data_IF_251666558529
#
_entry.id   IF_251666558529
#
_cell.length_a   1.000
_cell.length_b   1.000
_cell.length_c   1.000
_cell.angle_alpha   90.00
_cell.angle_beta   90.00
_cell.angle_gamma   90.00
#
_symmetry.space_group_name_H-M   'P 1'
#
loop_
_entity.id
_entity.type
_entity.pdbx_description
1 polymer ?
#
# COMPACT_ATOMS: atom_id res chain seq x y z
N UNK A 1 3.07 -8.71 14.76
CA UNK A 1 3.56 -7.36 15.52
C UNK A 1 2.30 -6.56 16.07
N UNK A 2 2.75 -6.09 17.09
CA UNK A 2 1.34 -5.94 17.94
C UNK A 2 0.67 -4.52 17.66
N UNK A 3 0.78 -4.01 16.25
CA UNK A 3 0.64 -2.68 15.59
C UNK A 3 -1.21 -2.62 15.96
N UNK A 4 -1.83 -1.54 16.21
CA UNK A 4 -3.38 -2.05 15.48
C UNK A 4 -3.73 -1.40 14.26
N UNK A 5 -5.20 -1.75 14.12
CA UNK A 5 -5.62 -1.96 12.29
C UNK A 5 -5.72 -0.07 12.58
N UNK A 6 -5.46 0.73 11.49
CA UNK A 6 -5.86 1.70 11.29
C UNK A 6 -6.91 2.12 10.45
N UNK A 7 -6.64 1.10 9.25
CA UNK A 7 -7.93 1.19 8.24
C UNK A 7 -7.88 0.10 7.24
N UNK A 8 -9.17 -0.58 6.75
CA UNK A 8 -9.44 -1.49 5.86
C UNK A 8 -10.02 -1.21 4.34
N UNK A 9 -9.76 -2.36 3.32
CA UNK A 9 -10.24 -1.67 2.29
C UNK A 9 -10.40 -2.99 1.57
N UNK A 10 -11.60 -3.25 1.17
CA UNK A 10 -11.82 -4.66 0.29
C UNK A 10 -11.73 -4.30 -1.66
N UNK A 11 -11.37 -5.54 -2.48
CA UNK A 11 -11.33 -5.60 -3.37
C UNK A 11 -12.95 -5.54 -3.99
N UNK A 12 -13.03 -4.94 -5.20
CA UNK A 12 -14.47 -5.21 -5.86
C UNK A 12 -15.14 -6.17 -5.91
N UNK A 13 -14.20 -7.24 -6.00
CA UNK A 13 -14.79 -8.95 -5.90
C UNK A 13 -15.16 -9.59 -4.80
N UNK A 14 -14.39 -8.60 -3.78
CA UNK A 14 -14.67 -8.78 -2.28
C UNK A 14 -13.56 -10.53 -1.90
N UNK A 15 -12.92 -10.68 -2.78
CA UNK A 15 -12.07 -11.97 -2.79
C UNK A 15 -10.78 -11.36 -1.89
N UNK A 16 -10.79 -10.28 -1.87
CA UNK A 16 -9.46 -9.90 -1.01
C UNK A 16 -9.44 -8.58 -0.28
N UNK A 17 -8.90 -8.53 1.14
CA UNK A 17 -8.93 -7.53 1.87
C UNK A 17 -7.63 -5.98 2.42
N UNK A 18 -6.98 -5.19 1.97
CA UNK A 18 -6.33 -4.65 2.56
C UNK A 18 -6.55 -4.08 3.86
N UNK A 19 -5.27 -4.48 5.00
CA UNK A 19 -5.22 -3.98 6.46
C UNK A 19 -4.45 -3.17 6.53
N UNK A 20 -4.75 -1.72 6.80
CA UNK A 20 -3.10 -0.74 7.41
C UNK A 20 -3.12 -1.20 8.35
N UNK A 21 -2.25 -0.76 9.03
CA UNK A 21 -1.37 -0.98 10.86
C UNK A 21 -0.95 0.22 10.84
N UNK A 22 -0.98 0.74 11.93
CA UNK A 22 -0.60 1.82 12.33
C UNK A 22 0.71 1.85 13.13
N UNK A 23 1.51 3.07 13.93
CA UNK A 23 2.60 2.74 14.57
C UNK A 23 2.32 1.69 15.28
N UNK A 24 3.77 1.43 15.51
CA UNK A 24 3.68 0.10 17.00
C UNK A 24 3.51 1.03 18.67
N UNK A 25 2.61 0.69 18.95
CA UNK A 25 3.05 1.47 20.32
C UNK A 25 3.44 0.71 21.22
N UNK A 26 5.01 1.11 21.72
CA UNK A 26 5.23 0.35 22.78
C UNK A 26 7.21 0.28 22.54
N UNK A 27 8.02 0.41 23.55
CA UNK A 27 9.24 -0.40 24.01
C UNK A 27 9.25 -1.70 23.03
N UNK A 28 10.42 -2.17 22.48
CA UNK A 28 10.87 -3.19 22.13
C UNK A 28 10.49 -4.20 23.45
N UNK A 29 10.49 -4.75 22.76
CA UNK A 29 10.00 -5.91 24.17
C UNK A 29 11.33 -6.86 24.44
N UNK A 30 11.75 -6.99 25.36
CA UNK A 30 12.64 -7.37 25.84
C UNK A 30 12.88 -8.91 25.88
N UNK A 31 13.48 -9.99 24.97
CA UNK A 31 13.38 -11.44 24.81
C UNK A 31 12.39 -11.99 23.42
N UNK A 32 11.81 -10.87 22.49
CA UNK A 32 11.34 -11.10 21.38
C UNK A 32 12.21 -12.33 20.31
N UNK A 33 11.37 -12.80 19.43
CA UNK A 33 11.84 -13.79 18.25
C UNK A 33 12.74 -13.33 17.26
N UNK A 34 13.72 -13.35 16.76
CA UNK A 34 14.36 -12.47 15.72
C UNK A 34 13.56 -11.85 14.64
N UNK A 35 12.75 -12.75 14.38
CA UNK A 35 12.02 -11.83 13.49
C UNK A 35 11.28 -10.93 13.31
N UNK A 36 10.62 -10.70 15.18
CA UNK A 36 9.71 -9.38 15.27
C UNK A 36 10.74 -8.24 15.34
N UNK A 37 11.79 -8.13 15.43
CA UNK A 37 12.83 -7.34 15.42
C UNK A 37 13.51 -7.31 14.34
N UNK A 38 13.49 -8.12 14.07
CA UNK A 38 13.32 -7.83 11.96
C UNK A 38 12.70 -6.97 11.57
N UNK A 39 11.38 -7.24 11.24
CA UNK A 39 10.41 -6.73 10.87
C UNK A 39 9.78 -5.03 11.34
N UNK A 40 10.47 -5.16 12.50
CA UNK A 40 10.39 -3.86 12.85
C UNK A 40 11.14 -2.39 12.66
N UNK A 41 12.51 -3.24 12.51
CA UNK A 41 13.80 -2.68 11.89
C UNK A 41 13.14 -2.32 10.31
N UNK A 42 12.79 -3.13 9.66
CA UNK A 42 12.59 -2.82 8.10
C UNK A 42 11.28 -1.73 7.78
N UNK A 43 10.51 -1.64 8.98
CA UNK A 43 9.29 -0.78 9.41
C UNK A 43 9.38 0.41 10.01
N UNK A 44 10.93 1.00 10.20
CA UNK A 44 11.34 1.50 10.68
C UNK A 44 10.67 3.14 10.45
N UNK A 45 10.13 4.11 11.37
CA UNK A 45 9.92 5.45 10.41
C UNK A 45 8.69 5.34 9.84
N UNK A 46 8.01 3.76 9.66
CA UNK A 46 6.95 4.11 8.75
C UNK A 46 5.82 3.14 9.28
N UNK A 47 5.11 2.33 8.10
CA UNK A 47 3.65 1.80 8.73
C UNK A 47 4.25 0.27 7.68
N UNK A 48 2.79 -0.55 8.09
CA UNK A 48 2.93 -2.06 7.59
C UNK A 48 1.58 -1.53 6.96
N UNK A 49 1.72 -2.68 5.97
CA UNK A 49 -0.30 -3.00 5.31
C UNK A 49 0.25 -4.73 4.93
N UNK A 50 -0.71 -5.04 4.88
CA UNK A 50 -1.06 -6.33 4.68
C UNK A 50 -2.32 -6.99 3.73
N UNK A 51 -2.05 -7.29 3.06
CA UNK A 51 -3.31 -7.91 2.09
C UNK A 51 -3.40 -9.55 2.42
N UNK A 52 -5.00 -9.94 2.67
CA UNK A 52 -5.29 -10.72 2.95
C UNK A 52 -6.24 -10.95 1.80
N UNK A 53 -6.11 -12.81 1.85
CA UNK A 53 -7.15 -13.29 0.81
C UNK A 53 -8.46 -13.93 1.32
N UNK A 54 -9.87 -13.49 1.55
CA UNK A 54 -10.33 -13.88 2.45
C UNK A 54 -11.23 -15.07 2.79
N UNK A 55 -10.87 -16.15 1.83
CA UNK A 55 -10.66 -17.54 1.67
C UNK A 55 -9.84 -18.39 2.40
N UNK A 56 -8.43 -17.70 2.07
CA UNK A 56 -7.12 -18.23 2.93
C UNK A 56 -6.66 -17.29 4.31
N UNK A 57 -7.20 -17.00 5.05
CA UNK A 57 -6.95 -15.96 6.46
C UNK A 57 -5.80 -16.32 6.98
N UNK A 58 -4.89 -17.85 7.38
CA UNK A 58 -4.13 -17.91 7.99
C UNK A 58 -3.03 -17.39 8.33
N UNK A 59 -2.48 -16.86 6.95
CA UNK A 59 -1.61 -15.83 6.88
C UNK A 59 -1.63 -15.04 5.76
N UNK A 60 -1.36 -13.45 6.02
CA UNK A 60 -1.49 -12.68 4.77
C UNK A 60 -0.63 -13.09 3.38
N UNK A 61 -1.43 -12.83 2.36
CA UNK A 61 -0.83 -13.24 1.05
C UNK A 61 0.39 -12.19 0.55
N UNK A 62 0.75 -11.11 1.17
CA UNK A 62 1.44 -10.28 0.76
C UNK A 62 1.27 -9.28 1.82
N UNK A 63 3.07 -8.67 2.04
CA UNK A 63 2.98 -7.68 3.25
C UNK A 63 3.54 -6.74 2.21
N UNK A 64 3.44 -5.23 2.88
CA UNK A 64 3.99 -3.85 2.25
C UNK A 64 4.62 -3.44 3.36
N UNK A 65 5.24 -2.72 3.34
CA UNK A 65 5.99 -1.13 4.08
C UNK A 65 5.48 -0.23 3.45
N UNK A 66 4.88 0.60 4.00
CA UNK A 66 4.68 2.05 4.24
C UNK A 66 5.70 2.74 4.70
N UNK A 67 6.10 4.20 3.88
CA UNK A 67 7.06 5.39 4.45
C UNK A 67 7.11 5.57 5.33
N UNK A 68 5.75 6.49 5.42
CA UNK A 68 5.14 7.23 6.43
C UNK A 68 3.98 6.57 6.94
N UNK A 69 3.44 6.95 8.22
CA UNK A 69 2.23 6.21 8.87
C UNK A 69 1.25 6.36 8.07
N UNK A 70 0.11 5.08 7.62
CA UNK A 70 -0.86 4.83 6.71
C UNK A 70 -1.97 5.51 7.96
N UNK A 71 -2.82 5.90 7.01
CA UNK A 71 -4.42 6.73 7.73
C UNK A 71 -5.59 6.30 6.95
N UNK A 72 -5.80 6.17 5.62
CA UNK A 72 -6.44 5.30 5.06
C UNK A 72 -5.22 4.53 3.93
N UNK A 73 -6.15 3.90 3.36
CA UNK A 73 -6.06 2.68 2.21
C UNK A 73 -6.91 2.08 1.28
N UNK A 74 -6.53 1.73 0.47
CA UNK A 74 -7.31 1.51 -1.09
C UNK A 74 -6.67 0.00 -1.66
N UNK A 75 -7.57 -0.59 -2.13
CA UNK A 75 -7.13 -1.55 -2.77
C UNK A 75 -8.24 -2.04 -4.02
N UNK A 76 -7.27 -2.75 -5.58
CA UNK A 76 -8.35 -2.68 -6.84
C UNK A 76 -7.97 -3.91 -6.92
N UNK A 77 -9.19 -4.89 -7.86
CA UNK A 77 -8.86 -6.27 -8.16
C UNK A 77 -8.34 -6.27 -9.32
N UNK A 78 -8.73 -7.75 -10.18
CA UNK A 78 -8.25 -7.53 -11.65
C UNK A 78 -8.88 -6.78 -12.23
N UNK A 79 -8.40 -6.40 -13.05
CA UNK A 79 -6.78 -6.60 -13.76
C UNK A 79 -5.89 -5.89 -13.29
N UNK A 80 -6.15 -4.68 -12.75
CA UNK A 80 -4.99 -3.83 -12.28
C UNK A 80 -4.84 -4.12 -10.37
N UNK A 81 -4.02 -5.24 -10.34
CA UNK A 81 -3.90 -5.32 -9.42
C UNK A 81 -2.76 -4.52 -8.23
N UNK A 82 -3.39 -3.14 -7.46
CA UNK A 82 -2.90 -1.85 -7.28
C UNK A 82 -3.20 -1.91 -5.38
N UNK A 83 -2.42 -1.68 -5.04
CA UNK A 83 -2.66 -1.35 -3.32
C UNK A 83 -2.22 0.52 -3.61
N UNK A 84 -3.11 1.12 -2.63
CA UNK A 84 -2.44 2.15 -2.35
C UNK A 84 -2.51 2.72 -0.70
N UNK A 85 -2.01 3.70 -0.83
CA UNK A 85 -1.98 4.07 1.30
C UNK A 85 -1.58 5.59 1.01
N UNK A 86 -2.90 6.44 1.99
CA UNK A 86 -2.62 7.81 2.60
C UNK A 86 -1.89 7.83 3.97
N UNK A 87 -0.88 9.40 4.28
CA UNK A 87 -0.28 8.82 4.87
C UNK A 87 -0.31 10.22 6.04
N UNK A 88 -0.21 9.91 7.25
CA UNK A 88 -0.14 11.34 8.23
C UNK A 88 0.81 12.41 7.37
N UNK A 89 1.82 12.50 6.87
CA UNK A 89 2.64 13.09 6.48
C UNK A 89 2.02 13.34 5.36
N UNK A 90 1.21 13.68 4.57
CA UNK A 90 0.35 14.13 3.33
C UNK A 90 0.86 12.79 2.38
N UNK A 91 1.86 11.97 2.19
CA UNK A 91 2.22 11.07 1.69
C UNK A 91 1.11 9.79 0.56
N UNK A 92 1.12 9.93 -0.24
CA UNK A 92 0.14 8.72 -1.42
C UNK A 92 1.37 8.23 -1.54
N UNK A 93 1.19 6.68 -0.92
CA UNK A 93 1.98 5.80 -1.56
C UNK A 93 1.03 4.29 -2.79
N UNK A 94 2.02 3.79 -3.53
CA UNK A 94 1.40 2.96 -4.38
C UNK A 94 2.40 1.95 -4.30
N UNK A 95 1.69 0.75 -4.46
CA UNK A 95 2.07 -0.27 -4.32
C UNK A 95 1.61 -1.25 -6.04
N UNK A 96 2.61 -1.80 -7.33
CA UNK A 96 2.15 -2.81 -7.95
C UNK A 96 2.43 -4.04 -7.20
N UNK A 97 0.83 -4.72 -6.80
CA UNK A 97 1.28 -6.16 -6.36
C UNK A 97 1.75 -7.34 -6.97
N UNK A 98 1.82 -7.05 -8.01
CA UNK A 98 2.24 -8.11 -9.59
C UNK A 98 3.58 -8.72 -9.40
N UNK A 99 4.58 -7.15 -9.12
CA UNK A 99 6.10 -7.44 -8.91
C UNK A 99 6.30 -9.08 -8.48
N UNK A 100 7.37 -9.28 -9.08
CA UNK A 100 8.29 -10.19 -8.19
C UNK A 100 8.77 -10.35 -6.92
N UNK A 101 8.53 -10.95 -5.82
CA UNK A 101 9.03 -11.16 -4.37
C UNK A 101 10.49 -10.69 -4.41
N UNK A 102 11.00 -11.12 -4.94
CA UNK A 102 12.79 -11.22 -5.59
C UNK A 102 13.41 -9.79 -5.79
N UNK A 103 12.30 -8.99 -5.64
CA UNK A 103 12.75 -7.28 -5.75
C UNK A 103 12.64 -6.73 -4.25
N UNK A 104 12.07 -7.15 -3.58
CA UNK A 104 11.97 -6.54 -2.30
C UNK A 104 12.96 -7.78 -1.00
N UNK A 105 12.97 -6.59 0.18
CA UNK A 105 13.30 -6.87 0.59
C UNK A 105 12.53 -8.53 1.88
N UNK A 106 12.94 -9.47 2.19
CA UNK A 106 12.25 -10.57 2.81
C UNK A 106 12.35 -10.19 4.13
N UNK A 107 10.99 -10.85 4.46
CA UNK A 107 11.15 -10.78 6.50
C UNK A 107 10.91 -12.16 7.19
N UNK A 108 11.12 -12.86 7.69
CA UNK A 108 10.36 -13.99 8.68
C UNK A 108 9.22 -13.68 9.41
N UNK A 109 8.11 -14.22 8.93
CA UNK A 109 6.16 -13.95 9.56
C UNK A 109 5.97 -14.88 9.56
N UNK A 110 6.02 -15.81 11.49
CA UNK A 110 5.39 -17.01 11.60
C UNK A 110 6.19 -18.63 11.04
N UNK A 111 7.33 -18.53 11.39
CA UNK A 111 8.54 -19.23 10.84
C UNK A 111 8.60 -19.19 8.88
N UNK A 112 7.59 -18.65 8.02
CA UNK A 112 7.52 -18.59 6.94
C UNK A 112 8.30 -17.32 6.07
N UNK A 113 8.93 -17.42 5.25
CA UNK A 113 9.87 -16.00 4.44
C UNK A 113 9.09 -15.64 3.54
N UNK A 114 8.71 -13.98 4.04
CA UNK A 114 8.12 -13.42 2.66
C UNK A 114 8.64 -12.14 2.58
N UNK A 115 8.28 -11.41 1.25
CA UNK A 115 8.36 -9.95 0.92
C UNK A 115 7.96 -9.37 1.56
N UNK A 116 8.51 -7.98 1.98
CA UNK A 116 8.56 -7.07 2.40
C UNK A 116 8.58 -6.07 1.70
N UNK A 117 7.17 -5.48 0.65
CA UNK A 117 7.16 -4.67 -0.65
C UNK A 117 7.05 -3.67 -0.23
N UNK A 118 8.47 -2.78 -0.88
CA UNK A 118 8.29 -1.12 -0.88
C UNK A 118 7.19 -0.58 -1.91
N UNK A 119 6.94 0.69 -1.87
CA UNK A 119 6.31 1.04 -2.45
C UNK A 119 6.87 1.09 -3.64
N UNK A 120 6.20 1.06 -4.87
CA UNK A 120 6.64 1.38 -6.44
C UNK A 120 6.55 2.79 -6.70
N UNK A 121 5.76 3.28 -6.43
CA UNK A 121 5.57 4.99 -5.87
C UNK A 121 4.95 5.56 -5.10
N UNK A 122 5.68 6.67 -4.68
CA UNK A 122 5.62 7.35 -3.32
C UNK A 122 5.37 9.41 -3.64
N UNK A 123 4.43 9.69 -3.51
CA UNK A 123 4.29 11.40 -3.56
C UNK A 123 4.87 12.09 -2.71
N UNK A 124 6.48 11.54 -1.96
CA UNK A 124 6.88 12.41 -1.10
C UNK A 124 7.14 14.08 -1.48
N UNK A 125 6.38 14.68 -0.16
CA UNK A 125 7.05 16.22 -0.29
C UNK A 125 8.09 16.83 -1.12
N UNK A 126 9.07 16.24 -1.51
CA UNK A 126 9.92 16.43 -2.28
C UNK A 126 9.92 16.20 -3.49
N UNK A 127 9.16 15.20 -4.14
CA UNK A 127 9.32 14.85 -5.94
C UNK A 127 8.11 15.58 -6.18
N UNK A 128 7.19 15.78 -5.19
CA UNK A 128 5.33 16.43 -6.27
C UNK A 128 5.73 17.98 -5.46
N UNK A 129 5.55 18.73 -6.38
CA UNK A 129 5.22 20.42 -5.73
C UNK A 129 4.21 20.89 -5.25
N UNK A 130 2.98 19.50 -5.66
CA UNK A 130 1.62 20.07 -5.47
C UNK A 130 0.76 19.06 -4.81
N UNK A 131 1.94 17.90 -3.82
CA UNK A 131 1.00 17.01 -2.82
C UNK A 131 0.25 17.38 -2.03
N UNK A 132 -0.32 16.71 -1.12
CA UNK A 132 -0.60 17.05 0.14
C UNK A 132 0.40 17.30 0.94
N UNK A 133 -0.21 18.21 2.10
CA UNK A 133 0.73 19.07 2.84
C UNK A 133 -0.01 18.39 4.71
N UNK A 134 -0.83 17.95 4.53
CA UNK A 134 -1.70 17.81 5.19
C UNK A 134 -1.70 16.43 5.75
N UNK A 135 -2.38 15.49 6.74
CA UNK A 135 -2.60 13.98 6.64
C UNK A 135 -3.84 13.57 5.89
N UNK A 136 -3.74 12.46 5.50
CA UNK A 136 -4.21 11.93 4.19
C UNK A 136 -5.76 11.64 5.24
N UNK A 137 -6.71 11.71 4.66
CA UNK A 137 -8.49 11.74 5.62
C UNK A 137 -9.45 10.16 4.72
N UNK A 138 -9.22 10.94 3.16
CA UNK A 138 -9.87 10.22 2.73
C UNK A 138 -9.11 9.68 1.50
N UNK A 139 -9.75 8.35 0.98
CA UNK A 139 -8.81 8.12 -0.15
C UNK A 139 -9.76 6.92 -0.66
N UNK A 140 -9.96 7.33 -2.06
CA UNK A 140 -11.01 6.09 -3.02
C UNK A 140 -10.47 6.04 -4.28
N UNK A 141 -10.72 4.80 -4.58
CA UNK A 141 -10.54 4.20 -6.00
C UNK A 141 -11.33 3.79 -6.53
N UNK A 142 -11.47 4.32 -7.77
CA UNK A 142 -11.99 3.57 -9.21
C UNK A 142 -11.58 3.33 -10.18
N UNK A 143 -11.89 1.45 -10.17
CA UNK A 143 -11.56 0.65 -11.04
C UNK A 143 -12.04 0.75 -12.50
N UNK A 144 -11.57 0.44 -13.57
CA UNK A 144 -12.00 0.74 -15.10
C UNK A 144 -13.16 -0.28 -14.89
N UNK A 145 -13.77 0.22 -15.90
CA UNK A 145 -15.41 -0.43 -16.30
C UNK A 145 -14.54 -1.72 -17.72
N UNK A 146 -14.77 -2.67 -16.87
CA UNK A 146 -14.58 -3.63 -17.87
C UNK A 146 -15.67 -3.35 -19.43
N UNK A 147 -14.81 -3.02 -20.64
CA UNK A 147 -15.35 -2.71 -22.06
C UNK A 147 -15.57 -1.49 -22.07
N UNK A 148 -14.82 -0.27 -21.18
CA UNK A 148 -14.55 1.21 -21.35
C UNK A 148 -13.44 1.23 -22.70
N UNK A 149 -13.38 2.36 -23.14
CA UNK A 149 -12.67 2.96 -23.62
C UNK A 149 -11.31 3.10 -23.05
N UNK A 150 -11.59 4.05 -22.08
CA UNK A 150 -10.34 4.40 -21.11
C UNK A 150 -10.03 3.04 -20.30
N UNK A 151 -8.59 2.56 -19.78
CA UNK A 151 -8.69 1.43 -18.65
C UNK A 151 -7.71 1.98 -17.50
N UNK A 152 -8.00 3.66 -17.64
CA UNK A 152 -7.50 4.50 -16.53
C UNK A 152 -7.49 3.48 -15.11
N UNK A 153 -7.05 3.80 -14.35
CA UNK A 153 -7.47 3.37 -12.59
C UNK A 153 -7.16 4.87 -12.23
N UNK A 154 -8.96 5.25 -11.25
CA UNK A 154 -8.17 6.46 -11.02
C UNK A 154 -8.66 6.73 -9.56
N UNK A 155 -7.43 7.21 -8.95
CA UNK A 155 -7.62 7.38 -7.24
C UNK A 155 -7.79 8.53 -6.90
N UNK A 156 -8.74 9.23 -6.18
CA UNK A 156 -9.15 10.17 -5.50
C UNK A 156 -8.71 10.25 -3.58
N UNK A 157 -7.72 11.36 -3.60
CA UNK A 157 -7.40 11.67 -2.58
C UNK A 157 -7.26 13.29 -1.75
N UNK A 158 -7.86 13.30 -0.25
CA UNK A 158 -8.21 14.42 0.45
C UNK A 158 -8.05 14.44 1.65
N UNK A 159 -6.89 15.67 1.95
CA UNK A 159 -6.21 15.68 3.09
C UNK A 159 -6.99 16.59 4.15
N UNK A 160 -6.59 16.51 5.32
CA UNK A 160 -7.73 17.40 6.56
C UNK A 160 -7.40 18.81 6.12
N UNK A 161 -6.72 19.30 5.22
CA UNK A 161 -6.54 20.66 4.87
C UNK A 161 -8.52 21.40 3.83
N UNK A 162 -8.47 19.94 3.29
CA UNK A 162 -9.33 19.96 2.43
C UNK A 162 -9.08 19.62 0.79
N UNK A 163 -7.63 19.77 0.81
CA UNK A 163 -6.91 19.70 -0.93
C UNK A 163 -7.07 18.09 -1.00
N UNK A 164 -8.35 18.24 -2.43
CA UNK A 164 -8.55 17.34 -3.29
C UNK A 164 -7.44 16.70 -4.36
N UNK A 165 -7.02 15.34 -4.38
CA UNK A 165 -6.29 15.96 -5.61
C UNK A 165 -6.49 14.25 -6.65
N UNK A 166 -6.86 14.70 -7.77
CA UNK A 166 -7.18 13.10 -8.64
C UNK A 166 -6.19 12.85 -9.05
N UNK A 167 -5.72 11.59 -8.74
CA UNK A 167 -4.66 10.86 -9.59
C UNK A 167 -5.32 9.59 -10.86
N UNK A 168 -4.54 9.58 -11.65
CA UNK A 168 -4.93 9.20 -13.06
C UNK A 168 -3.71 7.61 -13.24
N UNK A 169 -3.91 6.61 -13.14
CA UNK A 169 -2.84 5.79 -13.54
C UNK A 169 -2.73 4.87 -14.97
N UNK A 170 -1.79 5.35 -15.26
CA UNK A 170 -2.27 4.96 -16.78
C UNK A 170 -1.19 3.45 -16.74
N UNK A 171 -1.97 2.60 -17.07
CA UNK A 171 -1.79 1.11 -17.48
C UNK A 171 -1.30 1.26 -19.12
N UNK A 172 -0.05 1.11 -19.47
CA UNK A 172 0.04 0.86 -21.07
C UNK A 172 1.20 -0.31 -21.15
N UNK A 173 1.24 -0.86 -22.55
CA UNK A 173 2.48 -1.78 -23.01
C UNK A 173 3.44 -0.80 -23.48
N UNK A 174 4.33 -0.67 -22.92
CA UNK A 174 5.69 -0.17 -23.36
C UNK A 174 6.47 -0.91 -24.57
N UNK A 175 5.55 -1.76 -25.45
CA UNK A 175 6.06 -1.91 -26.61
C UNK A 175 5.46 -1.43 -27.71
N UNK A 176 4.00 -0.27 -27.42
CA UNK A 176 3.76 0.91 -28.23
C UNK A 176 4.86 2.00 -28.24
N UNK A 177 5.52 1.99 -26.84
CA UNK A 177 6.61 2.89 -27.41
C UNK A 177 7.78 2.74 -27.96
N UNK A 178 8.07 1.52 -28.63
CA UNK A 178 9.09 1.44 -29.86
C UNK A 178 8.65 2.25 -30.99
N UNK A 179 9.32 3.53 -31.21
CA UNK A 179 9.50 4.15 -31.71
C UNK A 179 10.42 3.58 -32.75
N UNK A 180 9.92 3.42 -34.59
CA UNK A 180 11.19 3.80 -35.41
C UNK A 180 12.23 4.61 -35.62
#
# INVERSE_FOLDING_TARGET
DARPPVDVAFTADGGSTLVAYGLHDGELPKGKKREDVAMRRACSGGGLLAVWIVHQPTSPWQLLRALGLPTRCAITSTPCRVAFAGSADGSIQMWDLREAGSRHESVMVGGERMALRSPTFCSDGGSLSHGHEAPVVALEVTEPIPGAETTDLVLSSMDASGKLIVWQLLEGDLSLLSLE
#
